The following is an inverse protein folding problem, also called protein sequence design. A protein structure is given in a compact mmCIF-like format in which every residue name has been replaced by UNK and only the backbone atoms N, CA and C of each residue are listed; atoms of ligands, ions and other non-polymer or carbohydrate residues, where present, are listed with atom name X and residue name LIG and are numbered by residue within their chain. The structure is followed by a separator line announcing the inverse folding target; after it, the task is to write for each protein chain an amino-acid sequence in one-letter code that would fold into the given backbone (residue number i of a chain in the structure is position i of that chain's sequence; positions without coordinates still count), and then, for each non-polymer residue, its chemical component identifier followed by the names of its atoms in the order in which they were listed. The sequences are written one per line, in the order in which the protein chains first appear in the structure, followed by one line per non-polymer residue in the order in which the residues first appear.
data_IF_085588090683
#
_entry.id   IF_085588090683
#
_cell.length_a   1.000
_cell.length_b   1.000
_cell.length_c   1.000
_cell.angle_alpha   90.00
_cell.angle_beta   90.00
_cell.angle_gamma   90.00
#
_symmetry.space_group_name_H-M   'P 1'
#
loop_
_entity.id
_entity.type
_entity.pdbx_description
1 polymer ?
#
# COMPACT_ATOMS: atom_id res chain seq x y z
N UNK A 1 12.26 -5.81 14.59
CA UNK A 1 11.09 -5.88 14.84
C UNK A 1 11.67 -4.46 14.56
N UNK A 2 11.84 -3.59 13.24
CA UNK A 2 11.45 -2.49 13.29
C UNK A 2 10.04 -2.19 12.75
N UNK A 3 9.20 -1.68 13.02
CA UNK A 3 7.84 -1.64 12.95
C UNK A 3 7.99 -0.28 12.34
N UNK A 4 7.90 -0.31 10.59
CA UNK A 4 7.97 0.78 9.92
C UNK A 4 6.56 1.58 10.67
N UNK A 5 6.94 2.74 11.49
CA UNK A 5 5.74 3.14 12.47
C UNK A 5 5.50 4.30 11.14
N UNK A 6 4.38 4.15 10.82
CA UNK A 6 2.97 4.90 9.92
C UNK A 6 3.21 5.96 10.08
N UNK A 7 3.54 7.15 9.83
CA UNK A 7 3.43 8.41 10.01
C UNK A 7 2.37 8.94 10.49
N UNK A 8 2.36 9.31 11.85
CA UNK A 8 0.99 9.64 12.76
C UNK A 8 0.35 10.53 11.98
N UNK A 9 0.34 11.66 11.04
CA UNK A 9 -0.34 12.08 10.13
C UNK A 9 -1.00 11.37 9.07
N UNK A 10 -0.85 10.37 8.67
CA UNK A 10 -1.54 8.93 8.24
C UNK A 10 -2.67 8.41 8.82
N UNK A 11 -2.68 8.69 9.88
CA UNK A 11 -3.39 8.01 11.27
C UNK A 11 -4.81 8.65 11.32
N UNK A 12 -4.39 10.14 11.05
CA UNK A 12 -5.22 10.84 11.08
C UNK A 12 -6.65 11.70 9.95
N UNK A 13 -5.62 10.63 8.79
CA UNK A 13 -6.52 11.05 7.30
C UNK A 13 -7.68 9.81 7.40
N UNK A 14 -8.99 10.65 6.76
CA UNK A 14 -10.02 9.97 6.53
C UNK A 14 -9.62 8.73 5.65
N UNK A 15 -10.06 7.14 5.40
CA UNK A 15 -9.93 5.87 4.66
C UNK A 15 -10.48 5.99 3.69
N UNK A 16 -11.14 7.04 2.63
CA UNK A 16 -11.51 8.10 1.62
C UNK A 16 -10.30 8.91 0.96
N UNK A 17 -9.62 9.39 2.21
CA UNK A 17 -8.20 9.67 1.28
C UNK A 17 -7.13 9.20 1.41
N UNK A 18 -7.14 7.88 1.85
CA UNK A 18 -5.97 6.90 2.14
C UNK A 18 -5.77 5.77 0.54
N UNK A 19 -7.80 5.61 0.41
CA UNK A 19 -7.85 4.96 -0.73
C UNK A 19 -7.78 5.96 -2.08
N UNK A 20 -7.93 6.80 -1.81
CA UNK A 20 -7.63 8.08 -3.14
C UNK A 20 -6.35 8.07 -3.52
N UNK A 21 -5.23 8.42 -2.47
CA UNK A 21 -3.84 8.69 -2.41
C UNK A 21 -3.83 6.98 -3.07
N UNK A 22 -3.66 6.02 -2.41
CA UNK A 22 -3.61 4.89 -3.02
C UNK A 22 -3.63 4.42 -4.57
N UNK A 23 -4.93 5.05 -5.12
CA UNK A 23 -5.45 5.41 -6.44
C UNK A 23 -4.19 5.84 -7.61
N UNK A 24 -4.17 7.04 -6.93
CA UNK A 24 -3.21 7.93 -7.01
C UNK A 24 -1.95 7.62 -7.52
N UNK A 25 -1.26 6.63 -6.84
CA UNK A 25 -0.12 5.94 -6.89
C UNK A 25 0.27 4.89 -7.40
N UNK A 26 -0.83 3.95 -7.76
CA UNK A 26 -1.00 2.54 -8.63
C UNK A 26 -1.23 3.31 -9.92
N UNK A 27 -1.64 4.45 -10.15
CA UNK A 27 -2.56 4.45 -11.52
C UNK A 27 -1.03 5.05 -11.93
N UNK A 28 -0.20 5.70 -10.87
CA UNK A 28 1.25 6.76 -11.35
C UNK A 28 2.21 5.69 -11.96
N UNK A 29 3.29 6.09 -12.89
CA UNK A 29 4.55 5.73 -12.78
C UNK A 29 5.33 5.15 -11.99
N UNK A 30 5.75 3.62 -12.24
CA UNK A 30 6.37 3.03 -11.12
C UNK A 30 8.01 3.08 -10.84
N UNK A 31 8.15 3.87 -9.34
CA UNK A 31 9.75 3.81 -8.95
C UNK A 31 9.61 3.13 -7.67
N UNK A 32 10.90 2.77 -7.29
CA UNK A 32 10.93 2.05 -5.59
C UNK A 32 10.45 2.96 -4.56
N UNK A 33 10.34 4.29 -4.91
CA UNK A 33 9.74 5.31 -4.00
C UNK A 33 8.31 5.20 -4.07
N UNK A 34 7.32 5.18 -5.16
CA UNK A 34 6.28 4.86 -5.35
C UNK A 34 5.73 3.52 -4.72
N UNK A 35 6.58 2.60 -5.10
CA UNK A 35 6.19 1.48 -4.37
C UNK A 35 6.00 1.30 -3.62
N UNK A 36 7.39 1.98 -2.88
CA UNK A 36 7.14 1.67 -1.03
C UNK A 36 6.11 2.31 -0.56
N UNK A 37 5.47 3.77 -0.89
CA UNK A 37 4.08 4.07 -0.58
C UNK A 37 2.81 3.30 -0.96
N UNK A 38 2.96 2.76 -2.24
CA UNK A 38 1.58 2.09 -2.26
C UNK A 38 1.41 1.23 -1.04
N UNK A 39 2.79 0.21 -0.79
CA UNK A 39 2.57 -0.51 0.04
C UNK A 39 2.58 -0.04 1.85
N UNK A 40 3.10 1.63 2.20
CA UNK A 40 2.50 1.88 3.52
C UNK A 40 1.07 2.36 3.32
N UNK A 41 0.06 2.95 2.23
CA UNK A 41 -0.94 3.02 2.43
C UNK A 41 -1.77 2.23 2.15
N UNK A 42 -1.97 0.83 1.78
CA UNK A 42 -2.45 -0.93 1.88
C UNK A 42 -2.55 -1.00 3.50
N UNK A 43 -0.84 -1.27 3.79
CA UNK A 43 -0.61 -1.18 5.32
C UNK A 43 -1.67 -0.84 6.35
N UNK A 44 -2.07 0.82 5.93
CA UNK A 44 -2.56 1.35 7.11
C UNK A 44 -4.10 0.95 6.54
N UNK A 45 -4.93 0.67 5.41
CA UNK A 45 -5.99 0.16 5.31
C UNK A 45 -6.50 -1.24 5.89
N UNK A 46 -4.90 -2.16 5.86
CA UNK A 46 -5.66 -2.83 6.39
C UNK A 46 -5.62 -3.38 8.19
N UNK A 47 -4.72 -2.26 8.27
CA UNK A 47 -4.86 -1.59 10.32
C UNK A 47 -6.66 -1.42 10.50
N UNK A 48 -6.80 -0.60 9.82
CA UNK A 48 -7.90 0.15 9.61
C UNK A 48 -9.54 -1.31 9.57
N UNK A 49 -8.81 -2.59 8.70
CA UNK A 49 -9.86 -3.16 8.69
C UNK A 49 -10.88 -2.66 7.58
N UNK A 50 -10.40 -1.74 6.48
CA UNK A 50 -10.97 -1.63 5.66
C UNK A 50 -11.01 -1.98 4.02
N UNK A 51 -9.81 -2.54 4.40
CA UNK A 51 -8.62 -2.82 2.88
C UNK A 51 -9.53 -4.06 1.75
N UNK A 52 -9.95 -4.58 2.95
CA UNK A 52 -10.70 -6.05 1.87
C UNK A 52 -12.05 -5.66 1.20
N UNK A 53 -12.31 -5.07 2.50
CA UNK A 53 -14.01 -4.37 1.96
C UNK A 53 -13.83 -3.26 0.72
N UNK A 54 -13.17 -2.57 0.64
CA UNK A 54 -12.46 -1.44 -0.96
C UNK A 54 -12.02 -2.53 -1.76
N UNK A 55 -10.81 -3.67 -1.57
CA UNK A 55 -10.58 -4.55 -2.54
C UNK A 55 -11.57 -5.25 -3.35
N UNK A 56 -12.95 -6.00 -2.49
CA UNK A 56 -13.74 -6.82 -3.05
C UNK A 56 -14.87 -5.80 -4.09
N UNK A 57 -14.94 -4.52 -3.63
CA UNK A 57 -15.59 -3.26 -5.04
C UNK A 57 -14.69 -2.51 -5.62
N UNK A 58 -13.70 -3.14 -5.69
CA UNK A 58 -12.79 -2.44 -7.29
C UNK A 58 -12.72 -3.53 -8.46
N UNK A 59 -12.45 -2.65 -9.31
CA UNK A 59 -12.13 -3.83 -11.06
C UNK A 59 -11.20 -4.37 -10.50
N UNK A 60 -11.30 -5.53 -10.87
CA UNK A 60 -10.51 -7.08 -11.00
C UNK A 60 -9.14 -6.67 -11.22
N UNK A 61 -9.28 -6.10 -12.57
CA UNK A 61 -7.44 -5.78 -12.45
C UNK A 61 -6.82 -4.25 -11.63
N UNK A 62 -7.61 -3.52 -11.14
CA UNK A 62 -7.10 -2.45 -10.22
C UNK A 62 -6.83 -3.18 -9.17
N UNK A 63 -7.59 -4.39 -8.40
CA UNK A 63 -7.29 -4.91 -7.41
C UNK A 63 -5.92 -5.81 -7.71
N UNK A 64 -5.63 -6.36 -8.38
CA UNK A 64 -4.28 -7.25 -8.89
C UNK A 64 -3.40 -6.37 -9.03
N UNK A 65 -3.36 -5.02 -9.40
CA UNK A 65 -2.29 -4.08 -9.65
C UNK A 65 -2.19 -3.71 -8.43
N UNK A 66 -2.91 -3.32 -7.27
CA UNK A 66 -2.59 -3.31 -6.07
C UNK A 66 -1.89 -4.07 -5.21
N UNK A 67 -2.22 -5.86 -5.25
CA UNK A 67 -1.73 -6.33 -5.04
C UNK A 67 -0.34 -6.81 -5.66
N UNK A 68 -0.08 -6.54 -6.70
CA UNK A 68 1.28 -7.03 -7.23
C UNK A 68 2.55 -5.81 -7.02
N UNK A 69 2.08 -4.63 -6.80
CA UNK A 69 2.68 -3.32 -6.39
C UNK A 69 3.03 -4.08 -5.15
N UNK A 70 2.31 -4.01 -4.43
CA UNK A 70 2.53 -4.28 -2.86
C UNK A 70 3.17 -5.53 -2.07
N UNK A 71 3.50 -6.38 -3.18
CA UNK A 71 4.82 -7.77 -3.48
C UNK A 71 5.77 -7.53 -4.11
N UNK A 72 5.71 -6.47 -4.71
CA UNK A 72 6.92 -5.98 -5.49
C UNK A 72 7.99 -5.35 -4.55
N UNK A 73 7.09 -4.71 -3.61
CA UNK A 73 7.91 -3.73 -2.48
C UNK A 73 8.36 -4.54 -1.76
N UNK A 74 7.09 -5.99 -1.06
CA UNK A 74 7.85 -6.97 -0.30
C UNK A 74 9.46 -7.49 -1.06
N UNK A 75 9.18 -7.71 -2.40
CA UNK A 75 10.38 -8.57 -2.63
C UNK A 75 11.95 -7.67 -3.10
N UNK A 76 11.53 -6.43 -3.48
CA UNK A 76 12.72 -5.46 -2.97
C UNK A 76 13.20 -5.17 -1.68
N UNK A 77 11.98 -5.31 -0.69
CA UNK A 77 12.93 -4.88 0.72
C UNK A 77 14.14 -6.47 1.27
N UNK A 78 13.29 -7.67 0.81
CA UNK A 78 13.48 -9.16 0.92
C UNK A 78 15.31 -8.74 0.11
N UNK A 79 15.04 -8.34 -1.23
CA UNK A 79 16.65 -8.49 -1.46
C UNK A 79 17.78 -7.39 -1.07
N UNK A 80 17.20 -6.73 -0.32
CA UNK A 80 18.41 -5.39 0.26
C UNK A 80 18.38 -5.42 1.28
N UNK A 81 17.72 -6.31 2.34
CA UNK A 81 17.55 -6.42 3.53
C UNK A 81 18.41 -8.28 4.29
N UNK A 82 17.60 -8.51 3.13
CA UNK A 82 17.90 -10.51 3.35
C UNK A 82 16.99 -11.23 4.41
N UNK A 83 15.66 -10.35 4.65
CA UNK A 83 14.97 -10.22 5.78
C UNK A 83 13.37 -10.13 5.19
N UNK A 84 12.43 -11.28 5.31
CA UNK A 84 11.56 -11.18 5.06
C UNK A 84 10.39 -10.17 6.00
#
# INVERSE_FOLDING_TARGET
MASETIDPCMALLPDTALAFALGVRVASPQSVSNVGQVSTLTAELQRRGVYDDMLAVLDPELAARIELLDSADRGQRWARTGRR
#
